data_IF_303929602915
#
_entry.id   IF_303929602915
#
_cell.length_a   1.000
_cell.length_b   1.000
_cell.length_c   1.000
_cell.angle_alpha   90.00
_cell.angle_beta   90.00
_cell.angle_gamma   90.00
#
_symmetry.space_group_name_H-M   'P 1'
#
loop_
_entity.id
_entity.type
_entity.pdbx_description
1 polymer ?
#
# COMPACT_ATOMS: atom_id res chain seq x y z
N UNK A 1 26.40 -9.93 14.07
CA UNK A 1 25.34 -9.98 14.35
C UNK A 1 24.70 -8.68 15.25
N UNK A 2 24.27 -7.61 15.16
CA UNK A 2 23.57 -6.09 15.37
C UNK A 2 22.87 -5.50 14.45
N UNK A 3 21.64 -5.08 14.92
CA UNK A 3 21.22 -4.12 13.28
C UNK A 3 19.80 -5.28 12.61
N UNK A 4 19.17 -5.75 13.21
CA UNK A 4 18.10 -5.86 12.79
C UNK A 4 17.07 -4.73 13.03
N UNK A 5 16.74 -3.82 12.18
CA UNK A 5 15.79 -2.80 12.57
C UNK A 5 14.72 -3.32 13.04
N UNK A 6 14.71 -2.55 14.34
CA UNK A 6 13.18 -2.75 15.09
C UNK A 6 12.12 -2.19 14.33
N UNK A 7 10.93 -3.25 15.18
CA UNK A 7 9.61 -2.84 14.55
C UNK A 7 9.25 -1.83 14.91
N UNK A 8 8.40 -0.58 13.76
CA UNK A 8 8.49 0.75 14.14
C UNK A 8 7.05 0.58 15.51
N UNK A 9 6.98 0.99 16.35
CA UNK A 9 5.86 1.02 17.34
C UNK A 9 5.79 2.54 16.79
N UNK A 10 4.43 2.61 16.32
CA UNK A 10 3.76 3.42 15.60
C UNK A 10 2.63 3.60 17.14
N UNK A 11 3.05 3.45 18.12
CA UNK A 11 1.99 3.65 19.48
C UNK A 11 2.29 5.37 19.55
N UNK A 12 1.55 6.08 19.73
CA UNK A 12 1.35 7.54 20.03
C UNK A 12 2.49 7.98 20.07
N UNK A 13 3.20 8.71 18.81
CA UNK A 13 4.08 9.78 18.77
C UNK A 13 3.12 11.15 18.82
N UNK A 14 3.82 11.91 20.00
CA UNK A 14 3.02 13.38 20.59
C UNK A 14 2.65 14.28 19.29
N UNK A 15 2.07 14.88 19.54
CA UNK A 15 2.13 16.18 17.96
C UNK A 15 2.83 16.59 17.87
N UNK A 16 4.07 16.86 18.55
CA UNK A 16 5.52 17.29 17.96
C UNK A 16 5.87 16.15 16.82
N UNK A 17 6.10 15.05 17.22
CA UNK A 17 6.39 13.80 16.48
C UNK A 17 5.76 13.67 14.97
N UNK A 18 4.21 13.51 15.80
CA UNK A 18 3.28 13.93 13.95
C UNK A 18 3.69 14.87 12.98
N UNK A 19 3.90 16.10 13.56
CA UNK A 19 4.21 16.92 13.11
C UNK A 19 5.55 16.92 12.36
N UNK A 20 6.38 16.65 12.75
CA UNK A 20 7.57 16.38 11.98
C UNK A 20 7.53 15.23 11.21
N UNK A 21 6.68 14.28 11.07
CA UNK A 21 6.67 13.20 10.16
C UNK A 21 5.67 14.05 8.90
N UNK A 22 4.34 14.64 9.28
CA UNK A 22 4.04 15.51 8.44
C UNK A 22 4.57 16.43 7.55
N UNK A 23 5.61 17.10 8.20
CA UNK A 23 6.79 17.78 7.43
C UNK A 23 7.99 17.53 6.66
N UNK A 24 8.41 15.98 7.10
CA UNK A 24 9.37 15.51 6.59
C UNK A 24 8.51 14.62 4.98
N UNK A 25 6.91 14.10 5.27
CA UNK A 25 6.71 13.97 4.00
C UNK A 25 6.72 14.80 2.73
N UNK A 26 6.37 16.12 3.65
CA UNK A 26 5.84 17.24 2.30
C UNK A 26 7.33 17.38 1.69
N UNK A 27 8.89 17.70 2.64
CA UNK A 27 9.55 18.00 1.89
C UNK A 27 10.34 17.07 0.97
N UNK A 28 10.00 15.35 1.53
CA UNK A 28 10.37 14.60 0.19
C UNK A 28 9.24 14.08 -0.59
N UNK A 29 8.05 14.44 -0.80
CA UNK A 29 7.55 14.62 -1.79
C UNK A 29 8.21 15.58 -2.74
N UNK A 30 8.32 16.99 -2.37
CA UNK A 30 8.65 18.21 -3.51
C UNK A 30 10.23 17.74 -3.26
N UNK A 31 11.12 17.56 -3.18
CA UNK A 31 12.71 17.41 -3.08
C UNK A 31 13.39 16.03 -3.48
N UNK A 32 12.13 15.11 -3.09
CA UNK A 32 13.05 13.91 -2.86
C UNK A 32 14.10 13.77 -1.44
N UNK A 33 13.83 12.30 -1.41
CA UNK A 33 14.56 11.69 -0.01
C UNK A 33 16.16 12.23 -0.51
N UNK A 34 16.63 11.86 -1.38
CA UNK A 34 18.43 12.34 -1.25
C UNK A 34 18.55 13.22 -0.86
N UNK A 35 17.83 14.33 -1.32
CA UNK A 35 18.01 16.41 -1.23
C UNK A 35 17.40 16.47 -0.35
N UNK A 36 17.13 15.58 0.48
CA UNK A 36 16.09 16.06 2.09
C UNK A 36 16.88 16.07 3.16
N UNK A 37 17.73 17.03 3.50
CA UNK A 37 18.45 16.29 5.13
C UNK A 37 17.33 16.14 6.62
N UNK A 38 18.16 15.82 7.51
CA UNK A 38 17.46 16.13 8.37
C UNK A 38 17.46 17.39 9.16
N UNK A 39 18.28 18.25 8.65
CA UNK A 39 19.09 19.74 8.83
C UNK A 39 16.96 20.91 8.54
N UNK A 40 16.85 20.27 6.66
CA UNK A 40 15.94 20.80 6.64
C UNK A 40 14.58 20.20 7.43
N UNK A 41 14.08 18.96 7.68
CA UNK A 41 13.30 18.65 8.54
C UNK A 41 12.84 19.63 9.60
N UNK A 42 13.92 19.62 10.52
CA UNK A 42 14.31 20.36 11.52
C UNK A 42 13.50 21.23 11.43
N UNK A 43 14.02 22.53 10.60
CA UNK A 43 13.96 23.95 10.42
C UNK A 43 12.74 23.94 9.89
N UNK A 44 12.09 22.90 8.75
CA UNK A 44 11.09 23.46 8.42
C UNK A 44 9.42 22.58 9.57
N UNK A 45 10.29 21.74 10.24
CA UNK A 45 8.94 21.51 11.47
C UNK A 45 9.13 22.54 12.93
N UNK A 46 10.02 23.34 12.53
CA UNK A 46 10.30 24.54 13.97
C UNK A 46 10.75 23.77 14.95
N UNK A 47 11.44 22.94 15.25
CA UNK A 47 12.36 21.93 15.90
C UNK A 47 13.84 22.17 16.18
N UNK A 48 14.18 21.91 17.35
CA UNK A 48 15.86 21.91 16.96
C UNK A 48 16.48 20.69 16.11
N UNK A 49 17.48 20.28 15.58
CA UNK A 49 18.43 19.06 15.20
C UNK A 49 18.47 18.00 16.71
N UNK A 50 18.58 18.62 17.64
CA UNK A 50 19.13 17.55 19.05
C UNK A 50 17.21 17.52 19.14
N UNK A 51 16.25 18.02 19.23
CA UNK A 51 14.70 17.41 19.63
C UNK A 51 14.64 16.34 18.49
N UNK A 52 14.65 16.42 17.26
CA UNK A 52 14.58 15.74 16.08
C UNK A 52 15.39 14.44 16.16
N UNK A 53 17.13 14.07 16.49
CA UNK A 53 17.24 13.59 17.09
C UNK A 53 16.95 12.64 18.16
N UNK A 54 16.21 13.22 18.87
CA UNK A 54 15.42 12.15 20.15
C UNK A 54 14.16 11.67 19.61
N UNK A 55 14.01 11.68 18.39
CA UNK A 55 12.61 10.82 18.00
C UNK A 55 13.34 9.72 17.11
N UNK A 56 13.99 9.98 16.44
CA UNK A 56 14.89 9.39 15.26
C UNK A 56 16.22 9.63 15.08
N UNK A 57 16.89 8.44 15.17
CA UNK A 57 18.68 8.46 15.37
C UNK A 57 19.36 8.98 13.85
N UNK A 58 18.47 8.82 12.33
CA UNK A 58 18.56 8.87 11.38
C UNK A 58 17.64 9.04 10.87
N UNK A 59 17.76 9.94 9.44
CA UNK A 59 17.03 9.85 7.94
C UNK A 59 16.63 8.51 7.25
N UNK A 60 16.95 7.60 7.53
CA UNK A 60 16.48 5.81 7.68
C UNK A 60 15.66 5.70 8.46
N UNK A 61 15.85 5.92 9.51
CA UNK A 61 14.64 5.81 10.58
C UNK A 61 14.04 6.63 10.72
N UNK A 62 13.53 7.54 10.23
CA UNK A 62 12.67 8.27 9.94
C UNK A 62 11.86 7.97 8.79
N UNK A 63 12.42 7.98 7.59
CA UNK A 63 11.79 7.52 6.65
C UNK A 63 10.97 6.41 7.03
N UNK A 64 11.76 5.25 7.76
CA UNK A 64 10.73 3.91 7.63
C UNK A 64 9.51 4.28 8.72
N UNK A 65 9.84 5.25 9.68
CA UNK A 65 8.81 5.69 10.42
C UNK A 65 7.70 6.40 9.59
N UNK A 66 7.52 7.04 8.81
CA UNK A 66 7.11 7.86 7.86
C UNK A 66 6.15 7.14 7.01
N UNK A 67 7.19 5.88 6.28
CA UNK A 67 6.45 4.82 5.69
C UNK A 67 5.36 4.15 6.24
N UNK A 68 5.73 3.36 7.04
CA UNK A 68 4.87 2.76 8.33
C UNK A 68 3.82 3.55 9.06
N UNK A 69 3.99 5.31 8.87
CA UNK A 69 2.47 5.58 9.00
C UNK A 69 1.43 5.57 7.78
N UNK A 70 2.16 5.97 6.44
CA UNK A 70 1.89 6.17 5.24
C UNK A 70 1.12 4.94 4.79
N UNK A 71 1.65 3.65 5.23
CA UNK A 71 0.64 2.45 4.75
C UNK A 71 -0.32 2.20 5.91
N UNK A 72 -0.28 2.54 6.84
CA UNK A 72 -1.69 2.85 7.97
C UNK A 72 -2.75 3.75 7.00
N UNK A 73 -2.03 4.49 6.73
CA UNK A 73 -2.79 5.75 6.24
C UNK A 73 -3.71 4.68 5.41
N UNK A 74 -3.18 4.46 3.77
CA UNK A 74 -3.73 3.69 2.83
C UNK A 74 -4.65 2.44 3.31
N UNK A 75 -4.05 1.64 4.28
CA UNK A 75 -4.99 0.95 5.01
C UNK A 75 -6.21 1.27 5.24
N UNK A 76 -6.24 2.50 6.03
CA UNK A 76 -7.43 2.65 6.40
C UNK A 76 -8.86 3.13 5.08
N UNK A 77 -7.99 3.89 4.24
CA UNK A 77 -8.39 4.53 3.15
C UNK A 77 -9.33 3.28 2.62
N UNK A 78 -8.06 2.27 2.09
CA UNK A 78 -8.90 0.76 1.38
C UNK A 78 -9.97 0.61 1.84
N UNK A 79 -10.05 0.10 3.64
CA UNK A 79 -10.69 -0.54 4.47
C UNK A 79 -11.64 0.59 3.96
N UNK A 80 -11.83 1.89 4.05
CA UNK A 80 -13.53 2.77 4.41
C UNK A 80 -13.82 2.40 3.23
N UNK A 81 -12.84 2.53 1.74
CA UNK A 81 -13.88 2.22 0.61
C UNK A 81 -14.37 1.16 -0.16
N UNK A 82 -13.73 -0.07 0.61
CA UNK A 82 -14.43 -1.40 0.75
C UNK A 82 -15.38 -1.04 1.77
N UNK A 83 -15.57 -0.83 2.73
CA UNK A 83 -17.40 -0.94 3.29
C UNK A 83 -18.14 0.74 2.77
N UNK A 84 -17.87 1.26 2.32
CA UNK A 84 -18.74 2.12 1.63
C UNK A 84 -19.87 1.93 0.40
N UNK A 85 -18.77 0.60 -0.54
CA UNK A 85 -19.00 -0.01 -1.38
C UNK A 85 -19.55 -1.14 -1.31
N UNK A 86 -21.44 -1.82 -1.35
CA UNK A 86 -21.96 -2.70 -0.99
C UNK A 86 -21.29 -3.78 -2.29
N UNK A 87 -20.43 -3.63 -3.04
CA UNK A 87 -19.76 -4.57 -3.72
C UNK A 87 -18.08 -4.71 -3.65
N UNK A 88 -17.97 -3.99 -2.65
CA UNK A 88 -16.36 -3.99 -2.55
C UNK A 88 -15.88 -5.22 -1.63
N UNK A 89 -16.44 -5.95 -1.59
CA UNK A 89 -15.96 -6.95 -0.65
C UNK A 89 -15.84 -8.48 -1.69
N UNK A 90 -16.28 -8.19 -3.27
CA UNK A 90 -15.51 -8.75 -4.14
C UNK A 90 -14.17 -8.72 -4.41
N UNK A 91 -13.70 -10.27 -5.00
CA UNK A 91 -12.57 -9.61 -5.46
C UNK A 91 -11.92 -8.46 -6.09
N UNK A 92 -12.87 -8.48 -7.23
CA UNK A 92 -12.32 -7.04 -7.67
C UNK A 92 -12.77 -5.63 -7.17
N UNK A 93 -14.10 -5.93 -6.20
CA UNK A 93 -14.15 -4.81 -5.52
C UNK A 93 -12.64 -4.50 -4.38
N UNK A 94 -12.41 -5.67 -3.54
CA UNK A 94 -10.99 -5.50 -2.50
C UNK A 94 -9.83 -4.92 -3.40
N UNK A 95 -9.45 -5.62 -4.41
CA UNK A 95 -7.82 -5.17 -5.19
C UNK A 95 -8.17 -2.99 -6.01
N UNK A 96 -9.66 -3.08 -6.24
CA UNK A 96 -9.84 -1.86 -7.39
C UNK A 96 -9.67 -0.77 -6.01
N UNK A 97 -10.28 -0.94 -4.64
CA UNK A 97 -10.07 -0.01 -3.95
C UNK A 97 -8.52 0.19 -3.40
N UNK A 98 -8.31 -0.75 -3.30
CA UNK A 98 -6.39 -0.56 -2.54
C UNK A 98 -5.51 -0.27 -3.67
N UNK A 99 -5.83 -0.69 -5.36
CA UNK A 99 -5.18 0.34 -6.03
C UNK A 99 -5.89 2.13 -6.19
N UNK A 100 -6.86 2.00 -5.42
CA UNK A 100 -6.94 3.59 -5.62
C UNK A 100 -7.06 4.03 -4.42
N UNK A 101 -6.62 3.63 -3.07
CA UNK A 101 -6.37 3.70 -2.29
C UNK A 101 -4.85 3.84 -1.94
N UNK A 102 -3.97 3.40 -2.47
CA UNK A 102 -2.49 3.47 -2.81
C UNK A 102 -2.27 4.38 -3.94
N UNK A 103 -2.61 4.65 -4.85
CA UNK A 103 -2.93 5.80 -5.86
C UNK A 103 -3.38 7.50 -4.93
N UNK A 104 -4.40 7.28 -4.29
CA UNK A 104 -4.71 8.36 -3.62
C UNK A 104 -3.24 9.04 -2.40
N UNK A 105 -2.36 8.03 -1.87
CA UNK A 105 -1.51 8.28 -1.38
C UNK A 105 0.28 8.70 -1.92
N UNK A 106 0.17 10.05 -2.34
CA UNK A 106 1.50 10.30 -3.18
C UNK A 106 2.86 9.93 -2.86
N UNK A 107 3.42 9.54 -1.38
CA UNK A 107 4.47 8.79 -1.10
C UNK A 107 4.33 7.32 -1.26
N UNK A 108 3.42 6.65 -0.85
CA UNK A 108 3.44 5.55 -0.74
C UNK A 108 2.56 4.54 -2.66
N UNK A 109 2.59 5.82 -4.07
CA UNK A 109 2.01 5.44 -5.01
C UNK A 109 4.20 5.52 -5.44
N UNK A 110 4.62 6.86 -4.60
CA UNK A 110 5.78 6.80 -5.72
C UNK A 110 6.55 5.72 -5.07
N UNK A 111 6.15 4.73 -4.69
CA UNK A 111 7.67 2.89 -4.47
C UNK A 111 7.15 2.33 -5.87
N UNK A 112 5.97 2.35 -6.53
CA UNK A 112 5.41 1.67 -7.26
C UNK A 112 5.88 2.36 -8.80
N UNK A 113 6.22 3.70 -9.07
CA UNK A 113 6.52 4.31 -10.20
C UNK A 113 7.98 4.60 -10.50
N UNK A 114 8.12 5.57 -11.38
CA UNK A 114 9.78 5.86 -11.77
C UNK A 114 9.83 6.56 -10.75
N UNK A 115 9.02 7.37 -10.60
CA UNK A 115 9.03 9.07 -9.05
C UNK A 115 10.67 8.16 -8.15
N UNK A 116 11.23 7.31 -8.43
CA UNK A 116 12.45 6.90 -7.98
C UNK A 116 13.05 8.22 -7.46
N UNK A 117 12.72 9.71 -7.67
CA UNK A 117 13.14 11.24 -7.71
C UNK A 117 13.06 11.01 -6.29
N UNK A 118 11.71 10.80 -5.72
CA UNK A 118 10.88 10.74 -4.45
C UNK A 118 11.70 10.09 -3.35
N UNK A 119 11.77 8.85 -3.34
CA UNK A 119 12.72 7.95 -2.87
C UNK A 119 13.89 7.36 -3.06
N UNK A 120 14.49 8.28 -4.03
CA UNK A 120 15.90 7.77 -4.54
C UNK A 120 16.72 6.55 -4.21
N UNK A 121 17.49 6.54 -3.87
CA UNK A 121 18.36 5.92 -3.18
C UNK A 121 17.50 4.34 -2.61
N UNK A 122 16.90 4.81 -2.03
CA UNK A 122 15.97 3.90 -0.57
C UNK A 122 15.20 3.12 -1.70
N UNK A 123 14.59 3.73 -3.42
CA UNK A 123 13.84 2.35 -3.77
C UNK A 123 14.88 1.63 -4.66
N UNK A 124 16.01 2.31 -5.02
CA UNK A 124 17.09 1.54 -5.62
C UNK A 124 17.93 0.25 -5.14
N UNK A 125 17.74 0.53 -3.51
CA UNK A 125 18.63 -0.57 -2.98
C UNK A 125 17.57 -2.17 -3.25
N UNK A 126 16.65 -2.04 -4.28
CA UNK A 126 15.83 -3.51 -4.43
C UNK A 126 16.08 -4.41 -3.62
N UNK A 127 15.12 -3.89 -2.20
CA UNK A 127 14.86 -5.13 -1.71
C UNK A 127 13.78 -6.16 -2.26
N UNK A 128 14.25 -7.40 -2.35
CA UNK A 128 12.84 -8.35 -2.97
C UNK A 128 11.68 -8.56 -1.80
N UNK A 129 12.13 -8.40 -0.59
CA UNK A 129 10.65 -8.02 0.65
C UNK A 129 9.99 -7.51 0.55
N UNK A 130 10.20 -6.05 -0.78
CA UNK A 130 8.69 -5.60 -0.49
C UNK A 130 7.78 -6.17 -1.66
N UNK A 131 8.17 -6.96 -2.34
CA UNK A 131 7.25 -7.52 -3.07
C UNK A 131 6.38 -9.24 -2.40
N UNK A 132 7.60 -9.82 -2.00
CA UNK A 132 7.34 -10.93 -1.39
C UNK A 132 6.09 -10.76 -0.10
N UNK A 133 6.61 -10.17 0.86
CA UNK A 133 5.45 -10.20 1.74
C UNK A 133 4.13 -9.71 1.02
N UNK A 134 3.52 -8.82 0.10
CA UNK A 134 2.03 -8.26 -0.31
C UNK A 134 1.54 -9.69 -1.36
N UNK A 135 2.98 -10.39 -1.75
CA UNK A 135 2.49 -11.54 -2.80
C UNK A 135 1.63 -12.58 -1.84
N UNK A 136 2.75 -12.91 -0.52
CA UNK A 136 1.64 -14.03 0.22
C UNK A 136 0.74 -13.66 0.72
N UNK A 137 0.63 -12.16 1.23
CA UNK A 137 -0.15 -12.00 1.92
C UNK A 137 -1.57 -12.01 0.81
N UNK A 138 -1.64 -11.69 0.03
CA UNK A 138 -2.73 -11.63 -1.65
C UNK A 138 -3.26 -12.87 -1.91
N UNK A 139 -2.36 -14.33 -1.69
CA UNK A 139 -2.68 -15.53 -1.58
C UNK A 139 -3.48 -15.79 -0.60
N UNK A 140 -3.12 -15.71 0.56
CA UNK A 140 -4.66 -15.54 2.08
C UNK A 140 -5.67 -15.17 1.89
N UNK A 141 -5.52 -13.83 1.08
CA UNK A 141 -7.16 -13.11 0.92
C UNK A 141 -7.64 -14.20 -0.25
N UNK A 142 -6.98 -14.54 -1.02
CA UNK A 142 -7.48 -15.46 -2.45
C UNK A 142 -8.37 -16.25 -1.67
N UNK A 143 -7.66 -17.50 -0.77
CA UNK A 143 -8.08 -18.30 -0.25
C UNK A 143 -9.27 -18.01 0.76
N UNK A 144 -9.33 -17.10 1.33
CA UNK A 144 -10.16 -16.85 1.99
C UNK A 144 -11.60 -16.27 1.47
N UNK A 145 -11.46 -15.76 0.47
CA UNK A 145 -12.44 -15.00 -0.57
C UNK A 145 -13.08 -16.61 -1.22
N UNK A 146 -12.75 -17.58 -1.71
CA UNK A 146 -12.69 -19.13 -2.20
C UNK A 146 -13.33 -19.88 -0.86
N UNK A 147 -13.15 -19.76 -0.20
CA UNK A 147 -14.25 -20.33 0.84
C UNK A 147 -15.30 -19.00 1.75
N UNK A 148 -15.42 -18.39 1.47
CA UNK A 148 -16.83 -17.32 1.49
C UNK A 148 -17.73 -17.27 0.13
N UNK A 149 -17.31 -18.26 -1.25
CA UNK A 149 -17.91 -18.53 -1.98
C UNK A 149 -18.01 -17.56 -2.90
N UNK A 150 -16.87 -16.60 -2.76
CA UNK A 150 -16.89 -15.33 -3.64
C UNK A 150 -15.96 -15.36 -5.19
N UNK A 151 -15.42 -16.42 -5.04
CA UNK A 151 -14.62 -17.12 -6.47
C UNK A 151 -14.48 -18.53 -6.57
N UNK A 152 -14.85 -19.01 -7.60
CA UNK A 152 -14.72 -20.35 -7.97
C UNK A 152 -13.66 -21.00 -7.32
N UNK A 153 -13.72 -21.95 -6.20
CA UNK A 153 -12.98 -22.96 -6.23
C UNK A 153 -11.46 -23.81 -7.21
N UNK A 154 -11.96 -24.20 -8.28
CA UNK A 154 -11.48 -24.76 -9.75
C UNK A 154 -10.30 -23.77 -9.71
N UNK A 155 -10.35 -22.55 -9.63
CA UNK A 155 -8.79 -21.88 -10.03
C UNK A 155 -7.79 -21.85 -8.97
N UNK A 156 -6.57 -22.38 -9.36
CA UNK A 156 -5.57 -21.84 -8.82
C UNK A 156 -5.73 -20.64 -8.22
N UNK A 157 -4.65 -20.53 -6.64
CA UNK A 157 -4.99 -19.40 -5.64
C UNK A 157 -3.17 -19.07 -6.13
N UNK A 158 -2.52 -19.49 -6.62
CA UNK A 158 -1.17 -19.25 -6.76
C UNK A 158 -1.34 -18.59 -7.69
N UNK A 159 -2.14 -19.25 -9.34
CA UNK A 159 -2.26 -18.89 -10.65
C UNK A 159 -3.16 -17.57 -10.53
N UNK A 160 -4.27 -17.41 -9.69
CA UNK A 160 -4.90 -16.54 -9.79
C UNK A 160 -4.10 -14.60 -8.75
N UNK A 161 -3.40 -15.00 -8.03
CA UNK A 161 -2.52 -14.24 -7.27
C UNK A 161 -1.22 -13.58 -8.45
N UNK A 162 -1.35 -14.79 -8.87
CA UNK A 162 -0.12 -14.26 -9.92
C UNK A 162 -0.63 -13.40 -10.84
N UNK A 163 -1.57 -13.33 -11.50
CA UNK A 163 -2.54 -12.67 -12.54
C UNK A 163 -3.10 -11.60 -11.95
N UNK A 164 -3.40 -10.98 -10.55
CA UNK A 164 -3.51 -9.93 -10.19
C UNK A 164 -2.12 -9.57 -9.68
N UNK A 165 -1.22 -10.01 -9.59
CA UNK A 165 0.08 -9.46 -9.65
C UNK A 165 0.35 -8.59 -10.80
N UNK A 166 0.26 -9.91 -12.10
CA UNK A 166 0.39 -8.81 -13.46
C UNK A 166 -0.40 -7.52 -13.53
N UNK A 167 -1.65 -7.56 -13.09
CA UNK A 167 -2.29 -6.76 -13.45
C UNK A 167 -2.31 -5.29 -12.70
N UNK A 168 -1.66 -5.25 -11.87
CA UNK A 168 -1.21 -4.17 -10.68
C UNK A 168 -0.20 -3.60 -11.03
N UNK A 169 1.08 -4.58 -11.08
CA UNK A 169 2.17 -4.27 -12.02
C UNK A 169 1.54 -3.02 -13.35
N UNK A 170 1.19 -3.70 -14.37
CA UNK A 170 0.74 -3.49 -15.71
C UNK A 170 0.45 -1.83 -15.38
N UNK A 171 -0.74 -2.22 -14.14
CA UNK A 171 -1.55 -0.38 -13.59
C UNK A 171 -0.75 0.30 -13.45
N UNK A 172 0.41 0.19 -12.63
CA UNK A 172 1.66 1.31 -12.77
C UNK A 172 2.75 1.75 -13.72
N UNK A 173 2.77 0.28 -14.76
CA UNK A 173 3.64 0.66 -15.28
C UNK A 173 3.26 1.20 -17.08
N UNK A 174 2.11 0.66 -17.13
CA UNK A 174 1.74 0.93 -18.59
C UNK A 174 1.53 2.66 -18.87
N UNK A 175 0.77 3.57 -18.16
CA UNK A 175 1.10 4.75 -18.35
C UNK A 175 2.60 5.71 -18.42
N UNK A 176 3.90 4.95 -18.20
CA UNK A 176 5.12 5.24 -18.65
C UNK A 176 5.30 4.40 -19.71
N UNK A 177 5.08 3.60 -20.09
CA UNK A 177 5.21 3.09 -21.73
C UNK A 177 4.75 3.40 -23.17
N UNK A 178 3.90 3.95 -22.62
CA UNK A 178 3.10 4.63 -23.70
C UNK A 178 2.56 6.19 -23.67
N UNK A 179 2.53 7.20 -24.63
CA UNK A 179 2.11 8.51 -24.57
C UNK A 179 0.76 8.27 -24.11
N UNK A 180 0.51 9.26 -22.88
CA UNK A 180 -0.84 10.08 -22.61
C UNK A 180 -2.15 9.86 -23.18
N UNK A 181 -1.82 10.48 -24.50
CA UNK A 181 -3.18 10.14 -25.30
C UNK A 181 -3.62 8.92 -25.51
N UNK A 182 -2.78 8.12 -25.56
CA UNK A 182 -2.68 6.42 -26.29
C UNK A 182 -3.53 5.39 -24.35
N UNK A 183 -3.39 6.26 -23.80
CA UNK A 183 -3.65 5.41 -22.37
C UNK A 183 -4.81 5.56 -22.11
N UNK A 184 -5.97 4.87 -21.97
CA UNK A 184 -7.22 5.30 -21.02
C UNK A 184 -7.48 5.46 -20.00
N UNK A 185 -8.64 6.16 -19.69
CA UNK A 185 -8.89 6.94 -18.28
C UNK A 185 -8.54 5.74 -17.46
N UNK A 186 -7.36 5.48 -16.09
CA UNK A 186 -7.67 4.83 -15.18
C UNK A 186 -8.92 4.07 -15.09
N UNK A 187 -9.68 4.97 -14.45
CA UNK A 187 -11.37 4.48 -14.33
C UNK A 187 -11.78 3.72 -14.96
N UNK A 188 -12.05 3.51 -16.48
CA UNK A 188 -12.87 2.98 -17.56
C UNK A 188 -11.60 1.19 -17.55
N UNK A 189 -10.77 1.42 -17.32
CA UNK A 189 -9.52 0.44 -17.48
C UNK A 189 -9.80 -0.63 -15.96
N UNK A 190 -10.51 0.23 -15.02
CA UNK A 190 -10.33 -0.63 -13.70
C UNK A 190 -12.34 -0.95 -13.78
N UNK A 191 -13.25 -0.39 -14.34
CA UNK A 191 -14.58 -0.91 -14.63
C UNK A 191 -14.74 -1.85 -15.67
N UNK A 192 -14.07 -2.06 -16.25
CA UNK A 192 -13.78 -3.06 -17.53
C UNK A 192 -13.41 -4.67 -16.73
N UNK A 193 -11.93 -4.24 -16.26
CA UNK A 193 -11.34 -5.32 -15.03
C UNK A 193 -12.18 -5.92 -14.59
N UNK A 194 -13.23 -5.03 -13.77
CA UNK A 194 -14.55 -5.87 -12.75
C UNK A 194 -15.23 -6.57 -13.05
N UNK A 195 -15.75 -5.98 -14.69
CA UNK A 195 -16.81 -6.80 -15.51
C UNK A 195 -15.96 -8.07 -15.65
N UNK A 196 -14.81 -7.90 -16.62
CA UNK A 196 -14.04 -8.93 -16.92
C UNK A 196 -13.98 -10.21 -15.92
N UNK A 197 -13.44 -9.44 -14.94
CA UNK A 197 -13.37 -10.63 -13.03
C UNK A 197 -14.62 -11.50 -13.01
N UNK A 198 -15.59 -10.39 -12.64
CA UNK A 198 -17.09 -11.07 -12.26
C UNK A 198 -17.49 -12.02 -12.95
N UNK A 199 -17.52 -11.69 -14.52
CA UNK A 199 -17.97 -12.86 -15.32
C UNK A 199 -17.22 -14.02 -15.66
N UNK A 200 -15.35 -14.23 -15.41
CA UNK A 200 -15.05 -14.96 -15.30
C UNK A 200 -14.72 -16.17 -14.07
N UNK A 201 -15.03 -15.37 -12.98
CA UNK A 201 -14.09 -15.80 -11.45
C UNK A 201 -15.43 -16.09 -11.10
N UNK A 202 -16.72 -15.12 -11.03
CA UNK A 202 -17.81 -15.66 -9.73
C UNK A 202 -18.49 -16.90 -10.09
N UNK A 203 -18.87 -17.89 -8.95
CA UNK A 203 -19.45 -18.84 -8.98
C UNK A 203 -21.08 -18.84 -9.42
N UNK A 204 -21.56 -19.73 -10.26
CA UNK A 204 -23.41 -19.67 -10.55
C UNK A 204 -23.60 -18.99 -9.27
N UNK A 205 -23.58 -19.03 -8.16
CA UNK A 205 -24.25 -18.58 -7.14
C UNK A 205 -23.15 -17.88 -6.41
N UNK A 206 -23.45 -16.70 -6.52
CA UNK A 206 -22.15 -16.00 -5.78
C UNK A 206 -22.30 -15.26 -4.22
N UNK A 207 -21.72 -15.65 -3.55
CA UNK A 207 -21.69 -15.92 -2.04
C UNK A 207 -21.67 -14.08 -1.90
N UNK A 208 -22.19 -14.12 -0.64
CA UNK A 208 -22.49 -12.08 0.40
C UNK A 208 -21.10 -11.41 0.07
N UNK A 209 -21.01 -10.72 -0.79
CA UNK A 209 -19.73 -10.01 -0.73
C UNK A 209 -19.55 -9.13 0.76
N UNK A 210 -20.25 -9.33 1.71
CA UNK A 210 -20.50 -9.02 2.90
C UNK A 210 -19.42 -10.02 3.55
N UNK A 211 -19.44 -11.05 3.45
CA UNK A 211 -18.44 -11.70 3.65
C UNK A 211 -16.83 -11.43 3.10
N UNK A 212 -16.71 -11.05 2.35
CA UNK A 212 -15.45 -10.72 1.71
C UNK A 212 -15.12 -9.44 2.10
N UNK A 213 -15.79 -8.60 2.72
CA UNK A 213 -15.69 -7.06 3.46
C UNK A 213 -15.10 -7.68 5.14
N UNK A 214 -15.74 -8.61 5.28
CA UNK A 214 -15.27 -9.30 6.91
C UNK A 214 -13.87 -10.02 6.53
N UNK A 215 -13.50 -10.72 5.63
CA UNK A 215 -12.31 -11.24 5.37
C UNK A 215 -11.46 -10.65 5.22
N UNK A 216 -11.52 -9.07 4.89
CA UNK A 216 -10.70 -8.23 4.55
C UNK A 216 -10.02 -7.84 5.78
N UNK A 217 -11.06 -7.43 6.69
CA UNK A 217 -11.32 -6.79 8.22
C UNK A 217 -10.13 -7.73 9.26
N UNK A 218 -10.36 -8.75 8.93
CA UNK A 218 -9.82 -9.84 9.84
C UNK A 218 -8.20 -9.85 9.14
N UNK A 219 -8.05 -10.10 8.01
CA UNK A 219 -6.82 -10.20 7.33
C UNK A 219 -6.02 -9.01 7.94
N UNK A 220 -6.36 -7.77 7.53
CA UNK A 220 -5.44 -6.43 8.03
C UNK A 220 -5.54 -6.61 9.12
N UNK A 221 -6.17 -7.04 10.14
CA UNK A 221 -6.52 -6.92 11.82
C UNK A 221 -4.91 -7.79 12.23
N UNK A 222 -5.25 -9.16 11.73
CA UNK A 222 -3.92 -9.96 12.02
C UNK A 222 -2.77 -9.31 11.50
N UNK A 223 -2.51 -9.00 10.34
CA UNK A 223 -1.26 -8.23 9.91
C UNK A 223 -0.89 -7.51 10.42
N UNK A 224 -1.50 -6.10 11.15
CA UNK A 224 -1.34 -4.89 11.82
C UNK A 224 -0.99 -5.53 13.27
N UNK A 225 -1.46 -6.52 13.85
CA UNK A 225 -1.10 -7.29 15.07
C UNK A 225 0.28 -7.85 15.17
N UNK A 226 1.03 -8.22 14.23
CA UNK A 226 2.17 -9.22 13.70
C UNK A 226 3.03 -8.03 13.64
N UNK A 227 2.62 -6.94 12.72
CA UNK A 227 3.67 -6.32 12.86
C UNK A 227 4.09 -5.00 14.22
N UNK A 228 3.45 -5.23 15.07
CA UNK A 228 3.26 -4.51 16.33
C UNK A 228 3.93 -5.09 17.09
N UNK A 229 3.92 -6.33 17.08
CA UNK A 229 4.25 -7.30 17.91
C UNK A 229 5.78 -8.06 17.25
N UNK A 230 6.41 -8.10 15.93
CA UNK A 230 8.14 -7.81 15.49
C UNK A 230 8.42 -7.15 16.38
#
# INVERSE_FOLDING_TARGET
>A
MKDQPQPLDLGKLDERGQRILVTATRLILHYGYDKTTMSDIAAAANVSKSTLYLYWQSKEELLRALLARETLGVVNDWLQRVQDDPQGGTLFGIYQHGFRALVAHPLMSALYTKESHVLGEYVRRRDPARHVLPYELNRLLVQRLQAAGLIRPDVSDAVLNHLLMLISVGLFSIGELLPAEEVPPLEEVLDELARMVARSLSPDEPGDPRQGKLALQEFLAQLISAFVRS
#
